data_IF_514710530055
#
_entry.id   IF_514710530055
#
_cell.length_a   1.000
_cell.length_b   1.000
_cell.length_c   1.000
_cell.angle_alpha   90.00
_cell.angle_beta   90.00
_cell.angle_gamma   90.00
#
_symmetry.space_group_name_H-M   'P 1'
#
loop_
_entity.id
_entity.type
_entity.pdbx_description
1 polymer ?
#
# COMPACT_ATOMS: atom_id res chain seq x y z
N UNK A 1 10.67 -5.39 -16.28
CA UNK A 1 9.79 -6.02 -15.68
C UNK A 1 10.15 -6.90 -14.22
N UNK A 2 10.14 -7.04 -13.38
CA UNK A 2 10.69 -7.98 -12.07
C UNK A 2 9.32 -8.93 -12.44
N UNK A 3 9.75 -10.21 -11.84
CA UNK A 3 9.02 -11.28 -11.77
C UNK A 3 9.70 -11.92 -10.51
N UNK A 4 8.70 -12.55 -9.42
CA UNK A 4 9.47 -13.00 -8.57
C UNK A 4 8.34 -14.51 -8.27
N UNK A 5 9.00 -15.40 -7.27
CA UNK A 5 8.76 -16.57 -6.84
C UNK A 5 9.06 -16.68 -5.07
N UNK A 6 8.41 -16.73 -5.07
CA UNK A 6 7.92 -17.50 -3.32
C UNK A 6 8.86 -18.55 -3.36
N UNK A 7 9.27 -18.94 -2.23
CA UNK A 7 10.09 -19.79 -1.93
C UNK A 7 9.99 -20.38 -0.20
N UNK A 8 9.94 -21.44 0.22
CA UNK A 8 9.84 -22.13 1.28
C UNK A 8 10.89 -22.59 1.82
N UNK A 9 12.39 -22.47 1.35
CA UNK A 9 13.10 -23.24 1.70
C UNK A 9 13.71 -23.01 3.23
N UNK A 10 13.25 -22.10 3.58
CA UNK A 10 13.77 -21.91 5.15
C UNK A 10 12.83 -22.78 6.27
N UNK A 11 11.68 -23.05 5.83
CA UNK A 11 10.63 -24.02 6.22
C UNK A 11 11.28 -25.08 6.39
N UNK A 12 11.44 -26.16 5.00
CA UNK A 12 11.77 -26.95 4.46
C UNK A 12 12.97 -27.92 4.97
N UNK A 13 14.10 -25.96 5.85
CA UNK A 13 15.10 -26.76 6.07
C UNK A 13 16.66 -26.55 5.08
N UNK A 14 16.10 -25.79 4.27
CA UNK A 14 17.07 -26.32 2.51
C UNK A 14 17.64 -24.96 2.79
N UNK A 15 19.01 -24.84 2.76
CA UNK A 15 20.19 -23.65 2.05
C UNK A 15 19.90 -23.59 0.55
N UNK A 16 19.97 -22.20 0.05
CA UNK A 16 20.25 -21.70 -0.95
C UNK A 16 20.70 -21.91 -2.06
N UNK A 17 22.32 -22.62 -1.59
CA UNK A 17 23.18 -23.03 -2.38
C UNK A 17 23.09 -24.68 -2.57
N UNK A 18 21.76 -25.10 -2.23
CA UNK A 18 21.44 -26.69 -2.11
C UNK A 18 20.53 -26.54 -3.30
N UNK A 19 20.11 -25.74 -3.52
CA UNK A 19 19.28 -25.73 -4.80
C UNK A 19 19.27 -25.08 -5.99
N UNK A 20 18.69 -25.17 -7.52
CA UNK A 20 19.04 -24.51 -8.33
C UNK A 20 17.60 -24.00 -8.91
N UNK A 21 17.04 -23.19 -9.46
CA UNK A 21 15.93 -22.37 -9.82
C UNK A 21 15.81 -22.30 -11.42
N UNK A 22 14.83 -22.35 -12.38
CA UNK A 22 14.89 -21.51 -13.45
C UNK A 22 13.73 -21.15 -13.45
N UNK A 23 13.16 -20.08 -14.22
CA UNK A 23 12.19 -19.01 -14.61
C UNK A 23 12.00 -19.81 -16.47
N UNK A 24 10.81 -20.64 -16.54
CA UNK A 24 10.38 -20.70 -17.86
C UNK A 24 9.74 -19.77 -18.58
N UNK A 25 9.32 -19.09 -19.79
CA UNK A 25 8.56 -18.61 -20.52
C UNK A 25 7.65 -19.78 -21.42
N UNK A 26 6.36 -19.59 -21.21
CA UNK A 26 5.62 -20.58 -22.27
C UNK A 26 4.67 -19.92 -22.90
N UNK A 27 4.22 -19.67 -23.88
CA UNK A 27 3.48 -19.52 -25.17
C UNK A 27 2.18 -20.46 -24.69
N UNK A 28 0.67 -20.00 -24.40
CA UNK A 28 -0.54 -20.62 -24.57
C UNK A 28 -0.47 -21.83 -25.17
N UNK A 29 0.01 -22.41 -26.24
CA UNK A 29 0.44 -23.88 -26.68
C UNK A 29 1.67 -24.65 -26.05
N UNK A 30 1.97 -24.19 -24.98
CA UNK A 30 2.96 -24.71 -23.85
C UNK A 30 4.35 -24.84 -24.64
N UNK A 31 4.57 -23.82 -25.38
CA UNK A 31 6.20 -23.69 -26.25
C UNK A 31 7.30 -22.84 -25.33
N UNK A 32 7.44 -23.53 -25.11
CA UNK A 32 9.15 -22.64 -23.94
C UNK A 32 9.79 -21.75 -25.18
N UNK A 33 9.41 -20.31 -24.84
CA UNK A 33 10.36 -19.10 -25.73
C UNK A 33 11.42 -18.40 -25.11
N UNK A 34 11.85 -18.66 -23.49
CA UNK A 34 12.98 -18.25 -23.00
C UNK A 34 12.37 -19.35 -21.74
N UNK A 35 14.13 -19.93 -21.11
CA UNK A 35 14.19 -20.30 -19.69
C UNK A 35 15.85 -19.26 -19.31
N UNK A 36 15.41 -18.72 -18.34
CA UNK A 36 16.58 -18.04 -17.49
C UNK A 36 16.63 -18.46 -15.84
N UNK A 37 18.06 -18.90 -15.64
CA UNK A 37 18.00 -18.43 -13.89
C UNK A 37 17.63 -17.21 -13.21
N UNK A 38 17.82 -16.93 -12.20
CA UNK A 38 17.54 -16.22 -11.08
C UNK A 38 18.44 -15.33 -11.44
N UNK A 39 17.82 -14.12 -11.14
CA UNK A 39 19.40 -13.20 -10.77
C UNK A 39 19.99 -13.17 -9.42
N UNK A 40 18.84 -13.60 -8.44
CA UNK A 40 19.35 -13.93 -7.67
C UNK A 40 17.83 -14.89 -6.84
N UNK A 41 18.37 -15.86 -5.71
CA UNK A 41 17.96 -16.79 -5.37
C UNK A 41 18.23 -16.92 -3.63
N UNK A 42 17.05 -16.58 -3.14
CA UNK A 42 17.42 -16.40 -1.09
C UNK A 42 16.63 -17.66 -0.83
N UNK A 43 16.27 -17.54 0.60
CA UNK A 43 15.64 -18.45 1.37
C UNK A 43 14.23 -18.24 1.34
N UNK A 44 13.92 -17.08 0.80
CA UNK A 44 12.81 -16.77 0.87
C UNK A 44 11.81 -16.06 -0.64
N UNK A 45 13.18 -16.09 -1.66
CA UNK A 45 12.44 -15.82 -2.93
C UNK A 45 13.41 -15.84 -3.96
N UNK A 46 12.78 -16.20 -5.34
CA UNK A 46 13.68 -16.52 -6.39
C UNK A 46 13.05 -14.83 -7.12
N UNK A 47 13.92 -14.01 -7.48
CA UNK A 47 13.68 -13.21 -8.91
C UNK A 47 14.75 -12.98 -9.71
N UNK A 48 13.57 -12.49 -10.85
CA UNK A 48 14.30 -12.13 -12.31
C UNK A 48 13.85 -11.32 -12.85
N UNK A 49 14.88 -10.43 -13.79
CA UNK A 49 14.64 -9.15 -14.73
C UNK A 49 14.16 -9.43 -15.93
N UNK A 50 13.35 -9.11 -16.45
CA UNK A 50 13.42 -9.03 -18.00
C UNK A 50 12.77 -8.16 -18.88
N UNK A 51 13.53 -7.94 -19.85
CA UNK A 51 12.60 -6.73 -20.53
C UNK A 51 11.71 -7.23 -21.37
N UNK A 52 10.49 -6.77 -21.46
CA UNK A 52 9.25 -7.26 -22.03
C UNK A 52 9.30 -7.00 -23.48
N UNK A 53 10.13 -6.07 -23.96
CA UNK A 53 10.25 -6.70 -25.42
C UNK A 53 11.26 -7.66 -26.13
N UNK A 54 12.13 -8.16 -25.59
CA UNK A 54 12.66 -9.22 -26.20
C UNK A 54 11.52 -10.50 -25.55
N UNK A 55 10.02 -10.08 -25.87
CA UNK A 55 8.84 -11.28 -26.15
C UNK A 55 8.27 -10.77 -27.08
N UNK A 56 7.67 -11.79 -27.92
CA UNK A 56 6.94 -11.28 -28.87
C UNK A 56 5.45 -11.05 -28.31
N UNK A 57 4.42 -10.13 -29.08
CA UNK A 57 3.14 -9.82 -28.07
C UNK A 57 2.32 -11.16 -28.15
N UNK A 58 1.58 -11.14 -26.96
CA UNK A 58 1.08 -12.25 -26.76
C UNK A 58 0.67 -12.61 -25.38
N UNK A 59 0.52 -14.13 -24.78
CA UNK A 59 0.29 -14.92 -23.84
C UNK A 59 1.10 -15.35 -23.41
N UNK A 60 1.49 -15.66 -22.33
CA UNK A 60 2.84 -16.16 -21.65
C UNK A 60 1.81 -17.10 -20.51
N UNK A 61 2.47 -18.22 -20.08
CA UNK A 61 2.89 -18.92 -18.52
C UNK A 61 3.92 -18.63 -18.47
N UNK A 62 4.69 -18.28 -16.78
CA UNK A 62 5.71 -18.04 -16.63
C UNK A 62 5.70 -19.13 -15.69
N UNK A 63 7.11 -20.07 -15.37
CA UNK A 63 6.75 -21.17 -14.43
C UNK A 63 8.25 -21.29 -13.92
N UNK A 64 8.43 -20.91 -12.38
CA UNK A 64 9.44 -21.40 -11.71
C UNK A 64 9.27 -22.74 -11.40
N UNK A 65 10.80 -23.22 -11.57
CA UNK A 65 10.65 -24.58 -10.59
C UNK A 65 11.93 -24.57 -10.32
N UNK A 66 11.80 -25.39 -8.95
CA UNK A 66 13.03 -25.40 -7.72
C UNK A 66 13.41 -26.93 -8.00
N UNK A 67 14.57 -26.91 -7.84
CA UNK A 67 15.30 -28.50 -8.29
C UNK A 67 16.63 -28.46 -6.80
N UNK A 68 16.81 -29.51 -6.69
CA UNK A 68 18.10 -30.19 -5.79
C UNK A 68 19.27 -30.04 -7.30
N UNK A 69 20.29 -29.80 -6.53
CA UNK A 69 21.72 -30.34 -7.22
C UNK A 69 21.96 -31.35 -8.27
N UNK A 70 21.19 -32.30 -7.74
CA UNK A 70 21.13 -33.83 -8.57
C UNK A 70 20.26 -33.86 -9.55
N UNK A 71 19.16 -32.73 -9.45
CA UNK A 71 17.92 -32.77 -9.80
C UNK A 71 16.42 -33.52 -9.97
N UNK A 72 16.51 -33.41 -8.53
CA UNK A 72 15.00 -33.73 -7.78
C UNK A 72 14.30 -32.48 -7.29
N UNK A 73 12.76 -32.09 -8.14
CA UNK A 73 12.46 -31.80 -8.08
C UNK A 73 12.02 -31.18 -6.72
N UNK A 74 11.67 -29.81 -6.20
CA UNK A 74 11.38 -29.61 -4.85
C UNK A 74 10.23 -28.22 -4.67
N UNK A 75 9.69 -27.94 -6.33
CA UNK A 75 8.36 -27.49 -6.20
C UNK A 75 8.15 -26.59 -7.28
N UNK A 76 7.36 -25.82 -7.83
CA UNK A 76 6.92 -25.21 -9.11
C UNK A 76 6.18 -24.27 -8.47
N UNK A 77 6.04 -22.92 -9.12
CA UNK A 77 5.09 -22.06 -9.23
C UNK A 77 4.78 -21.30 -10.82
N UNK A 78 3.09 -20.88 -10.87
CA UNK A 78 3.14 -20.24 -12.39
C UNK A 78 2.08 -19.30 -11.82
N UNK A 79 2.48 -18.16 -13.20
CA UNK A 79 2.12 -16.57 -13.58
C UNK A 79 1.71 -16.49 -14.59
N UNK A 80 0.57 -16.13 -15.01
CA UNK A 80 0.61 -15.17 -16.26
C UNK A 80 1.45 -14.05 -16.35
N UNK A 81 1.97 -14.03 -18.14
CA UNK A 81 2.61 -12.56 -18.41
C UNK A 81 1.89 -12.22 -19.67
N UNK A 82 1.17 -10.99 -20.07
CA UNK A 82 1.04 -10.83 -21.13
C UNK A 82 1.54 -9.70 -21.72
N UNK A 83 2.07 -10.05 -22.84
CA UNK A 83 3.07 -9.14 -23.18
C UNK A 83 2.05 -8.42 -25.02
N UNK A 84 1.76 -7.37 -24.43
CA UNK A 84 0.63 -6.41 -25.38
C UNK A 84 1.43 -5.21 -26.15
N UNK A 85 0.89 -4.72 -26.89
CA UNK A 85 1.80 -4.16 -28.69
C UNK A 85 1.93 -2.86 -28.16
N UNK A 86 0.63 -2.76 -27.31
CA UNK A 86 0.12 -1.19 -26.60
C UNK A 86 -0.14 -1.26 -25.75
N UNK A 87 -0.19 -0.60 -24.12
CA UNK A 87 -1.37 -0.65 -23.32
C UNK A 87 -2.39 -0.23 -23.28
N UNK A 88 -3.23 -1.31 -22.89
CA UNK A 88 -4.59 -1.00 -23.06
C UNK A 88 -5.01 0.76 -22.20
N UNK A 89 -5.62 1.50 -22.60
CA UNK A 89 -5.60 2.67 -21.91
C UNK A 89 -7.25 1.82 -20.77
N UNK A 90 -6.97 2.38 -19.60
CA UNK A 90 -7.11 1.95 -18.37
C UNK A 90 -7.36 3.37 -17.48
N UNK A 91 -8.93 3.35 -17.14
CA UNK A 91 -9.10 4.14 -15.90
C UNK A 91 -8.61 4.64 -14.52
N UNK A 92 -7.71 3.22 -14.04
CA UNK A 92 -7.25 3.49 -13.19
C UNK A 92 -6.23 2.13 -13.04
N UNK A 93 -4.66 1.96 -12.96
CA UNK A 93 -4.03 1.16 -12.98
C UNK A 93 -2.74 1.09 -12.00
N UNK A 94 -2.14 0.36 -11.67
CA UNK A 94 -0.96 0.40 -11.12
C UNK A 94 0.27 -0.03 -11.95
N UNK A 95 1.28 1.53 -11.84
CA UNK A 95 2.54 1.41 -13.14
C UNK A 95 3.66 0.90 -12.13
N UNK A 96 4.72 0.76 -13.44
CA UNK A 96 6.17 -0.15 -13.18
C UNK A 96 6.48 0.45 -11.41
N UNK A 97 6.46 1.60 -11.15
CA UNK A 97 6.74 2.78 -10.51
C UNK A 97 6.07 2.07 -8.75
N UNK A 98 5.02 1.50 -8.82
CA UNK A 98 4.17 1.09 -8.08
C UNK A 98 2.93 2.38 -7.96
N UNK A 99 3.06 3.14 -9.04
CA UNK A 99 1.95 4.38 -8.31
C UNK A 99 0.57 4.16 -9.25
N UNK A 100 -0.31 4.20 -8.35
CA UNK A 100 -1.57 4.75 -8.99
C UNK A 100 -2.17 5.49 -10.53
N UNK A 101 -2.35 5.13 -11.63
CA UNK A 101 -2.49 6.28 -12.35
C UNK A 101 -3.73 5.96 -12.64
N UNK A 102 -4.52 7.21 -12.77
CA UNK A 102 -5.75 7.48 -12.69
C UNK A 102 -6.31 8.79 -13.94
N UNK A 103 -7.31 8.08 -15.08
CA UNK A 103 -7.21 8.98 -15.98
C UNK A 103 -5.85 9.56 -16.87
N UNK A 104 -4.87 8.29 -17.10
CA UNK A 104 -3.50 8.88 -17.52
C UNK A 104 -2.46 9.68 -16.53
N UNK A 105 -2.66 10.01 -15.00
CA UNK A 105 -2.19 10.93 -14.54
C UNK A 105 -1.83 9.95 -13.18
N UNK A 106 -0.16 10.31 -12.62
CA UNK A 106 -0.01 9.97 -11.18
C UNK A 106 -1.01 10.27 -10.34
N UNK A 107 -1.09 9.32 -9.30
CA UNK A 107 -2.58 9.79 -8.15
C UNK A 107 -2.19 9.25 -7.24
N UNK A 108 -1.78 9.47 -5.83
CA UNK A 108 -1.78 9.35 -4.36
C UNK A 108 -3.00 9.16 -3.70
N UNK A 109 -3.95 8.13 -3.36
CA UNK A 109 -4.60 7.88 -3.07
C UNK A 109 -4.44 8.73 -1.35
N UNK A 110 -4.99 9.68 -0.83
CA UNK A 110 -5.24 10.26 0.28
C UNK A 110 -6.13 10.22 0.90
N UNK A 111 -6.94 9.01 1.54
CA UNK A 111 -8.14 9.15 1.98
C UNK A 111 -8.47 8.73 3.53
N UNK A 112 -9.56 8.46 3.81
CA UNK A 112 -10.48 8.10 4.84
C UNK A 112 -11.51 7.12 4.98
N UNK A 113 -11.56 6.11 5.93
CA UNK A 113 -12.90 5.04 5.90
C UNK A 113 -13.77 5.68 6.54
N UNK A 114 -14.89 5.11 5.81
CA UNK A 114 -16.45 6.01 6.06
C UNK A 114 -16.92 4.69 6.69
N UNK A 115 -18.33 4.93 7.47
CA UNK A 115 -19.12 3.76 7.94
C UNK A 115 -20.15 3.54 6.56
N UNK A 116 -20.60 4.86 5.55
CA UNK A 116 -21.22 4.83 4.40
C UNK A 116 -21.80 6.61 4.09
N UNK A 117 -21.76 6.90 2.94
CA UNK A 117 -21.44 8.47 2.56
C UNK A 117 -22.79 8.67 2.75
N UNK A 118 -23.05 10.25 3.65
CA UNK A 118 -23.44 10.26 3.91
C UNK A 118 -23.42 12.43 4.09
N UNK A 119 -24.48 12.97 3.38
CA UNK A 119 -24.93 14.40 3.42
C UNK A 119 -25.41 15.00 5.32
N UNK A 120 -25.02 15.91 5.39
CA UNK A 120 -23.81 16.89 5.47
C UNK A 120 -22.29 16.60 5.59
N UNK A 121 -21.63 15.61 6.21
CA UNK A 121 -20.73 14.84 6.30
C UNK A 121 -19.92 14.85 5.28
N UNK A 122 -19.99 14.74 3.95
CA UNK A 122 -19.50 14.86 2.69
C UNK A 122 -18.93 16.13 2.21
N UNK A 123 -20.19 17.10 2.78
CA UNK A 123 -19.34 18.63 2.24
C UNK A 123 -17.96 18.88 3.29
N UNK A 124 -18.41 18.50 4.66
CA UNK A 124 -17.12 18.65 5.38
C UNK A 124 -15.91 17.69 4.93
N UNK A 125 -16.11 16.91 4.32
CA UNK A 125 -14.80 16.12 4.28
C UNK A 125 -14.05 17.31 2.66
N UNK A 126 -15.04 16.71 1.90
CA UNK A 126 -14.74 17.95 0.91
C UNK A 126 -13.74 18.94 0.76
N UNK A 127 -14.28 19.44 2.20
CA UNK A 127 -13.34 20.70 2.38
C UNK A 127 -12.02 20.40 2.58
N UNK A 128 -11.28 19.16 3.51
CA UNK A 128 -10.09 18.88 3.82
C UNK A 128 -9.43 18.36 2.78
N UNK A 129 -8.51 18.05 2.84
CA UNK A 129 -7.23 17.89 2.48
C UNK A 129 -7.07 16.56 1.21
N UNK A 130 -8.23 15.58 1.71
CA UNK A 130 -8.32 14.25 0.81
C UNK A 130 -8.82 14.21 -0.03
N UNK A 131 -8.31 13.22 -0.87
CA UNK A 131 -8.78 13.42 -2.90
C UNK A 131 -9.52 11.84 -2.64
N UNK A 132 -9.55 11.18 -2.15
CA UNK A 132 -10.50 10.01 -1.67
C UNK A 132 -11.20 9.03 -0.55
N UNK A 133 -12.08 8.39 -0.55
CA UNK A 133 -12.51 7.49 0.41
C UNK A 133 -12.86 6.50 0.32
N UNK A 134 -12.73 5.67 1.47
CA UNK A 134 -13.04 3.99 1.42
C UNK A 134 -14.66 3.64 2.28
N UNK A 135 -15.64 4.11 1.65
CA UNK A 135 -17.30 3.41 2.39
C UNK A 135 -17.14 1.90 2.79
N UNK A 136 -17.34 1.61 3.92
CA UNK A 136 -17.68 0.25 4.32
C UNK A 136 -19.40 -0.34 3.43
N UNK A 137 -19.82 0.51 4.05
CA UNK A 137 -21.40 0.61 2.73
C UNK A 137 -21.34 0.97 1.83
N UNK A 138 -21.21 -0.24 0.73
CA UNK A 138 -21.57 0.04 -0.58
C UNK A 138 -22.25 1.23 -1.36
N UNK A 139 -21.91 2.27 -1.90
CA UNK A 139 -22.33 2.96 -2.10
C UNK A 139 -23.28 3.53 -3.60
N UNK A 140 -24.24 3.47 -3.39
CA UNK A 140 -25.72 3.54 -4.22
C UNK A 140 -25.09 4.93 -5.83
N UNK A 141 -25.84 5.22 -6.46
CA UNK A 141 -25.39 5.98 -7.69
C UNK A 141 -25.19 7.05 -7.07
N UNK A 142 -26.29 7.76 -6.42
CA UNK A 142 -26.65 9.33 -6.02
C UNK A 142 -25.29 9.66 -4.94
N UNK A 143 -24.93 9.04 -4.80
CA UNK A 143 -23.87 8.98 -3.53
C UNK A 143 -22.26 9.02 -4.48
N UNK A 144 -22.48 7.67 -5.33
CA UNK A 144 -21.22 8.13 -6.23
C UNK A 144 -20.91 9.40 -7.22
N UNK A 145 -22.31 9.87 -7.59
CA UNK A 145 -22.36 10.89 -8.40
C UNK A 145 -22.13 12.09 -7.38
N UNK A 146 -22.54 12.03 -5.86
CA UNK A 146 -22.43 12.80 -5.08
C UNK A 146 -20.90 13.10 -4.82
N UNK A 147 -20.05 12.03 -4.83
CA UNK A 147 -18.60 12.27 -4.32
C UNK A 147 -18.01 13.01 -5.58
N UNK A 148 -18.50 12.45 -6.86
CA UNK A 148 -17.54 12.63 -7.83
C UNK A 148 -18.33 14.14 -8.55
N UNK A 149 -19.17 14.46 -8.18
CA UNK A 149 -19.43 16.66 -7.92
C UNK A 149 -17.97 16.87 -7.33
N UNK A 150 -18.15 16.54 -5.79
CA UNK A 150 -16.93 17.22 -5.06
C UNK A 150 -15.27 16.79 -4.97
N UNK A 151 -15.41 16.23 -6.70
CA UNK A 151 -13.53 15.79 -7.47
C UNK A 151 -13.05 14.28 -6.14
N UNK A 152 -13.65 13.52 -5.46
CA UNK A 152 -13.53 12.89 -4.76
C UNK A 152 -14.11 11.31 -5.18
N UNK A 153 -12.17 10.90 -5.35
CA UNK A 153 -12.46 9.34 -5.45
C UNK A 153 -13.21 8.29 -4.59
N UNK A 154 -13.98 7.34 -5.49
CA UNK A 154 -14.27 5.81 -4.27
C UNK A 154 -13.53 5.05 -4.06
N UNK A 155 -12.76 4.29 -3.22
CA UNK A 155 -12.89 3.01 -3.28
C UNK A 155 -13.70 2.30 -2.50
N UNK A 156 -14.26 1.43 -3.92
CA UNK A 156 -15.68 0.95 -3.50
C UNK A 156 -15.97 -0.10 -3.36
N UNK A 157 -16.62 -0.98 -1.84
CA UNK A 157 -16.41 -1.49 -0.96
C UNK A 157 -17.55 -2.98 -2.07
N UNK A 158 -16.35 -4.07 -2.08
CA UNK A 158 -17.35 -5.19 -1.67
C UNK A 158 -16.89 -6.51 -1.33
N UNK A 159 -16.40 -6.21 -0.07
CA UNK A 159 -15.94 -6.91 0.99
C UNK A 159 -16.13 -7.77 1.80
N UNK A 160 -17.69 -7.65 2.00
CA UNK A 160 -18.77 -8.52 2.76
C UNK A 160 -19.38 -9.48 1.47
N UNK A 161 -19.04 -9.44 0.19
CA UNK A 161 -19.34 -10.45 -1.07
C UNK A 161 -19.36 -11.88 -0.88
N UNK A 162 -19.09 -12.48 0.30
CA UNK A 162 -18.74 -13.60 0.67
C UNK A 162 -19.65 -14.61 1.38
N UNK A 163 -20.45 -15.31 0.93
CA UNK A 163 -21.66 -16.09 1.64
C UNK A 163 -21.07 -17.12 2.55
N UNK A 164 -21.82 -17.45 3.53
CA UNK A 164 -21.54 -18.18 4.30
C UNK A 164 -20.28 -17.13 5.67
N UNK A 165 -19.79 -15.88 5.34
CA UNK A 165 -19.71 -15.89 6.65
C UNK A 165 -20.52 -14.50 7.27
N UNK A 166 -20.29 -14.46 8.44
CA UNK A 166 -21.32 -13.85 9.50
C UNK A 166 -21.03 -12.27 8.64
N UNK A 167 -20.78 -11.41 8.50
CA UNK A 167 -20.76 -10.30 6.99
C UNK A 167 -21.16 -10.19 6.22
N UNK A 168 -21.96 -11.36 5.20
CA UNK A 168 -22.23 -11.65 4.25
C UNK A 168 -23.82 -10.66 4.21
N UNK A 169 -24.30 -10.21 2.84
CA UNK A 169 -25.57 -9.69 3.50
C UNK A 169 -26.59 -10.60 3.48
N UNK A 170 -27.68 -10.23 4.46
CA UNK A 170 -28.59 -11.17 4.86
C UNK A 170 -29.81 -12.17 3.21
N UNK A 171 -29.12 -11.58 1.95
CA UNK A 171 -29.68 -12.36 1.04
C UNK A 171 -28.64 -13.03 -0.22
N UNK A 172 -27.80 -12.45 0.34
CA UNK A 172 -26.90 -13.30 -0.38
C UNK A 172 -26.20 -15.04 0.38
N UNK A 173 -26.64 -16.44 -0.18
CA UNK A 173 -26.59 -17.30 0.82
C UNK A 173 -25.75 -18.23 -0.15
N UNK A 174 -25.15 -18.57 -1.16
CA UNK A 174 -24.75 -19.13 -1.97
C UNK A 174 -23.80 -18.24 -3.20
N UNK A 175 -22.55 -18.95 -3.63
CA UNK A 175 -21.40 -18.31 -4.38
C UNK A 175 -22.06 -17.37 -5.29
N UNK A 176 -23.45 -18.29 -6.30
CA UNK A 176 -23.94 -17.93 -7.71
C UNK A 176 -24.80 -16.01 -6.71
N UNK A 177 -25.23 -15.79 -5.71
CA UNK A 177 -25.55 -15.24 -4.62
C UNK A 177 -24.61 -13.82 -5.30
N UNK A 178 -23.37 -14.37 -4.58
CA UNK A 178 -21.91 -13.42 -4.72
C UNK A 178 -21.65 -12.99 -6.26
N UNK A 179 -21.64 -13.86 -7.72
CA UNK A 179 -21.05 -13.60 -8.33
C UNK A 179 -22.46 -12.86 -9.24
N UNK A 180 -23.97 -12.69 -8.84
CA UNK A 180 -24.77 -12.10 -9.46
C UNK A 180 -24.90 -10.52 -8.92
N UNK A 181 -24.37 -10.42 -7.37
CA UNK A 181 -24.07 -9.30 -6.75
C UNK A 181 -23.02 -7.96 -7.45
N UNK A 182 -22.06 -8.99 -7.51
CA UNK A 182 -20.47 -8.64 -8.04
C UNK A 182 -20.68 -8.09 -9.52
N UNK A 183 -20.98 -8.68 -10.39
CA UNK A 183 -21.35 -8.43 -11.92
C UNK A 183 -22.29 -7.45 -11.97
N UNK A 184 -23.87 -7.35 -11.12
CA UNK A 184 -24.44 -5.79 -11.11
C UNK A 184 -23.91 -4.47 -10.46
N UNK A 185 -22.88 -5.03 -9.27
CA UNK A 185 -22.18 -3.46 -9.37
C UNK A 185 -21.01 -3.19 -10.06
N UNK A 186 -20.09 -4.29 -10.83
CA UNK A 186 -19.41 -3.75 -12.07
C UNK A 186 -20.07 -3.24 -13.15
N UNK A 187 -21.16 -3.77 -13.29
CA UNK A 187 -22.01 -3.04 -14.45
C UNK A 187 -22.43 -1.69 -14.17
N UNK A 188 -23.06 -1.37 -12.67
CA UNK A 188 -23.41 0.13 -12.70
C UNK A 188 -22.63 1.10 -12.25
N UNK A 189 -21.16 0.26 -11.82
CA UNK A 189 -20.17 1.17 -10.97
C UNK A 189 -18.54 1.19 -12.30
N UNK A 190 -18.02 -0.17 -12.73
CA UNK A 190 -17.04 -0.28 -13.46
C UNK A 190 -16.65 1.16 -14.38
N UNK A 191 -18.06 1.95 -15.25
CA UNK A 191 -17.44 3.17 -15.57
C UNK A 191 -18.23 4.55 -14.90
N UNK A 192 -18.09 4.62 -13.77
CA UNK A 192 -18.29 5.45 -12.98
C UNK A 192 -17.13 6.43 -12.78
N UNK A 193 -17.29 8.10 -13.38
CA UNK A 193 -16.25 8.55 -13.00
C UNK A 193 -15.38 8.69 -11.37
N UNK A 194 -16.16 8.63 -10.14
CA UNK A 194 -15.64 8.17 -9.09
C UNK A 194 -15.18 6.84 -8.90
N UNK A 195 -15.43 6.24 -9.43
CA UNK A 195 -14.18 4.61 -8.68
C UNK A 195 -13.02 4.98 -8.91
N UNK A 196 -12.22 4.38 -8.08
CA UNK A 196 -10.85 4.33 -7.89
C UNK A 196 -10.39 2.96 -8.11
N UNK A 197 -11.10 2.02 -7.28
CA UNK A 197 -10.75 1.17 -6.66
C UNK A 197 -11.55 -0.02 -6.05
N UNK A 198 -11.35 -1.39 -6.36
CA UNK A 198 -12.30 -2.22 -5.33
C UNK A 198 -11.78 -2.40 -4.23
N UNK A 199 -12.73 -2.56 -2.80
CA UNK A 199 -11.81 -3.30 -1.81
C UNK A 199 -12.51 -4.53 -1.47
N UNK A 200 -11.86 -5.21 -1.68
CA UNK A 200 -12.44 -6.87 -2.07
C UNK A 200 -12.28 -7.85 -0.46
N UNK A 201 -11.23 -7.41 0.05
CA UNK A 201 -11.19 -7.82 1.28
C UNK A 201 -10.75 -6.95 2.68
N UNK A 202 -11.20 -7.32 3.88
CA UNK A 202 -10.73 -6.81 4.73
C UNK A 202 -10.83 -7.74 6.29
N UNK A 203 -9.45 -7.61 6.52
CA UNK A 203 -8.53 -8.85 7.20
C UNK A 203 -9.73 -10.59 7.51
N UNK A 204 -9.74 -10.73 6.29
CA UNK A 204 -10.37 -12.20 5.77
C UNK A 204 -9.12 -13.58 6.03
N UNK A 205 -9.42 -14.43 7.49
CA UNK A 205 -8.58 -15.23 7.51
C UNK A 205 -7.63 -15.83 6.45
N UNK A 206 -6.44 -17.03 6.31
CA UNK A 206 -5.76 -17.29 5.33
C UNK A 206 -6.68 -18.69 4.87
N UNK A 207 -7.69 -19.48 5.78
CA UNK A 207 -8.55 -20.01 5.47
C UNK A 207 -9.80 -19.85 4.43
N UNK A 208 -9.57 -18.81 3.42
CA UNK A 208 -10.46 -17.96 3.04
C UNK A 208 -9.51 -17.20 1.74
N UNK A 209 -8.09 -17.95 1.79
CA UNK A 209 -7.11 -17.92 0.50
C UNK A 209 -7.66 -17.91 -0.91
N UNK A 210 -8.42 -19.03 -0.95
CA UNK A 210 -8.48 -19.91 -2.37
C UNK A 210 -9.65 -18.64 -2.72
N UNK A 211 -10.50 -18.56 -1.98
CA UNK A 211 -11.88 -17.62 -2.61
C UNK A 211 -11.53 -16.75 -2.58
N UNK A 212 -10.56 -16.18 -1.73
CA UNK A 212 -9.99 -14.84 -2.28
C UNK A 212 -9.40 -14.78 -3.82
N UNK A 213 -8.35 -15.20 -3.94
CA UNK A 213 -7.59 -15.34 -5.48
C UNK A 213 -8.75 -15.73 -6.32
N UNK A 214 -9.69 -16.79 -5.83
CA UNK A 214 -10.88 -16.72 -6.79
C UNK A 214 -12.03 -15.33 -7.76
N UNK A 215 -12.08 -14.29 -5.86
CA UNK A 215 -12.53 -13.06 -6.75
C UNK A 215 -11.46 -12.54 -6.86
N UNK A 216 -10.30 -12.49 -7.05
CA UNK A 216 -9.39 -11.84 -7.66
C UNK A 216 -9.63 -11.95 -9.05
N UNK A 217 -9.12 -13.14 -9.66
CA UNK A 217 -9.43 -13.79 -10.60
C UNK A 217 -10.46 -12.92 -11.60
N UNK A 218 -12.05 -13.30 -10.89
CA UNK A 218 -13.55 -12.49 -11.50
C UNK A 218 -13.26 -11.33 -11.37
N UNK A 219 -12.17 -10.39 -10.46
CA UNK A 219 -12.51 -9.03 -10.81
C UNK A 219 -11.73 -8.35 -11.88
N UNK A 220 -10.22 -9.15 -12.13
CA UNK A 220 -9.66 -9.26 -13.35
C UNK A 220 -9.90 -9.03 -14.80
N UNK A 221 -11.59 -10.30 -14.63
CA UNK A 221 -11.89 -10.49 -15.57
C UNK A 221 -13.15 -9.47 -16.01
N UNK A 222 -13.76 -8.89 -15.17
CA UNK A 222 -14.91 -8.26 -15.25
C UNK A 222 -14.66 -6.73 -15.08
N UNK A 223 -13.80 -6.55 -14.70
CA UNK A 223 -13.15 -5.10 -14.37
C UNK A 223 -11.85 -4.84 -14.43
N UNK A 224 -10.94 -4.73 -15.50
CA UNK A 224 -9.69 -5.01 -15.79
C UNK A 224 -9.07 -3.25 -15.68
N UNK A 225 -10.13 -2.92 -15.71
CA UNK A 225 -9.91 -0.91 -15.44
C UNK A 225 -9.46 -0.68 -14.55
N UNK A 226 -9.80 -1.42 -13.15
CA UNK A 226 -9.62 -0.84 -11.81
C UNK A 226 -8.79 -1.97 -11.14
N UNK A 227 -7.93 -1.19 -10.16
CA UNK A 227 -7.42 -2.12 -9.08
C UNK A 227 -8.23 -3.14 -8.00
N UNK A 228 -7.81 -3.70 -7.48
CA UNK A 228 -8.61 -4.43 -6.21
C UNK A 228 -7.46 -3.48 -5.21
N UNK A 229 -7.92 -3.65 -4.04
CA UNK A 229 -7.23 -3.37 -3.03
C UNK A 229 -7.56 -4.48 -1.63
N UNK A 230 -6.41 -5.18 -0.70
CA UNK A 230 -7.14 -5.19 0.55
C UNK A 230 -6.27 -5.21 1.77
N UNK A 231 -6.86 -5.29 2.17
CA UNK A 231 -6.25 -4.89 3.97
C UNK A 231 -6.36 -5.75 4.94
N UNK A 232 -5.02 -6.23 5.66
CA UNK A 232 -4.86 -6.82 6.69
C UNK A 232 -4.30 -7.17 7.35
N UNK A 233 -4.53 -7.16 8.87
CA UNK A 233 -3.75 -7.09 10.56
C UNK A 233 -2.85 -7.78 10.31
N UNK A 234 -2.66 -8.91 9.82
CA UNK A 234 -1.64 -10.10 9.47
C UNK A 234 -0.48 -9.68 8.84
N UNK A 235 0.37 -8.76 9.10
CA UNK A 235 0.92 -8.10 8.09
C UNK A 235 2.55 -8.66 7.85
N UNK A 236 2.86 -9.55 8.56
CA UNK A 236 3.72 -10.52 8.81
C UNK A 236 3.46 -11.95 7.92
N UNK A 237 2.26 -12.04 7.40
CA UNK A 237 1.53 -13.44 6.59
C UNK A 237 1.68 -13.03 5.05
N UNK A 238 1.43 -11.66 4.97
CA UNK A 238 1.02 -11.08 3.99
C UNK A 238 1.49 -11.85 2.09
N UNK A 239 2.52 -12.46 2.33
CA UNK A 239 3.20 -13.43 1.38
C UNK A 239 1.94 -13.95 1.14
N UNK A 240 1.19 -15.23 2.22
CA UNK A 240 0.42 -16.27 1.48
C UNK A 240 -0.95 -15.60 0.85
N UNK A 241 -1.33 -14.18 0.49
CA UNK A 241 -2.36 -13.57 0.20
C UNK A 241 -1.54 -12.83 -0.96
N UNK A 242 -0.58 -13.40 -1.65
CA UNK A 242 0.31 -12.30 -2.85
C UNK A 242 -0.81 -12.32 -4.35
N UNK A 243 -1.49 -13.73 -4.44
CA UNK A 243 -2.89 -13.66 -5.46
C UNK A 243 -4.58 -13.19 -5.30
N UNK A 244 -4.07 -12.58 -4.35
CA UNK A 244 -5.72 -12.03 -3.88
C UNK A 244 -6.02 -10.56 -4.43
N UNK A 245 -4.94 -9.98 -4.23
CA UNK A 245 -4.92 -8.17 -4.22
C UNK A 245 -3.90 -7.69 -5.32
N UNK A 246 -4.08 -6.72 -6.31
CA UNK A 246 -3.17 -5.65 -6.61
C UNK A 246 -2.34 -4.93 -5.85
N UNK A 247 -2.99 -4.34 -5.24
CA UNK A 247 -2.54 -3.22 -3.94
C UNK A 247 -3.17 -3.89 -2.83
N UNK A 248 -2.44 -3.46 -1.78
CA UNK A 248 -2.29 -3.97 -0.28
C UNK A 248 -1.86 -2.94 0.38
N UNK A 249 -3.03 -2.99 1.66
CA UNK A 249 -2.97 -2.31 2.80
C UNK A 249 -2.44 -3.39 4.00
N UNK A 250 -2.12 -2.70 5.16
CA UNK A 250 -2.07 -3.17 6.74
C UNK A 250 -2.56 -1.98 7.60
N UNK A 251 -3.09 -2.40 8.97
CA UNK A 251 -3.85 -1.20 9.28
C UNK A 251 -3.13 -1.50 10.87
N UNK A 252 -2.18 -1.03 11.30
CA UNK A 252 -1.06 -0.16 11.99
C UNK A 252 -2.48 0.56 12.64
N UNK A 253 -2.52 -0.35 14.16
CA UNK A 253 -3.93 0.87 15.37
C UNK A 253 -3.06 0.71 16.60
N UNK A 254 -1.83 1.25 16.62
CA UNK A 254 -0.92 0.93 18.36
C UNK A 254 -1.63 1.92 19.34
N UNK A 255 -2.15 2.87 19.47
CA UNK A 255 -2.34 3.85 20.11
C UNK A 255 -3.52 3.55 21.03
N UNK A 256 -3.46 3.17 22.37
CA UNK A 256 -2.05 3.70 23.03
C UNK A 256 -1.76 2.03 23.22
N UNK A 257 -1.98 1.17 23.06
CA UNK A 257 -1.41 -0.38 23.85
C UNK A 257 0.28 -0.14 23.19
N UNK A 258 0.15 0.08 22.23
CA UNK A 258 2.13 -0.01 21.40
C UNK A 258 2.69 1.35 21.09
N UNK A 259 4.08 1.04 20.45
CA UNK A 259 5.21 2.48 19.97
C UNK A 259 4.12 3.07 18.73
N UNK A 260 4.07 3.80 18.73
CA UNK A 260 3.36 4.55 17.19
C UNK A 260 4.62 4.02 15.87
N UNK A 261 5.58 3.60 16.32
CA UNK A 261 7.09 3.01 15.66
C UNK A 261 6.28 1.48 14.79
N UNK A 262 5.02 1.11 14.68
CA UNK A 262 4.31 0.28 14.49
C UNK A 262 4.07 0.46 12.67
N UNK A 263 4.09 1.56 13.26
CA UNK A 263 3.67 1.89 11.12
C UNK A 263 4.39 1.91 10.60
N UNK A 264 5.59 2.07 10.95
CA UNK A 264 7.09 1.81 10.54
C UNK A 264 7.57 0.52 9.78
N UNK A 265 7.09 -0.38 11.37
CA UNK A 265 7.46 -2.08 11.24
C UNK A 265 6.49 -2.96 9.99
N UNK A 266 5.53 -2.36 10.11
CA UNK A 266 4.33 -2.99 9.53
C UNK A 266 4.44 -2.99 7.99
N UNK A 267 4.60 -1.65 7.48
CA UNK A 267 4.57 -1.05 6.38
C UNK A 267 6.18 -1.72 5.78
N UNK A 268 6.93 -1.49 6.70
CA UNK A 268 8.37 -2.08 5.80
C UNK A 268 7.77 -3.52 5.56
N UNK A 269 7.63 -4.69 6.36
CA UNK A 269 7.21 -5.86 6.31
C UNK A 269 6.11 -6.14 5.41
N UNK A 270 5.31 -5.70 5.38
CA UNK A 270 3.96 -5.51 3.95
C UNK A 270 4.77 -5.46 2.89
N UNK A 271 5.74 -4.37 2.62
CA UNK A 271 6.80 -4.23 1.41
C UNK A 271 7.29 -5.64 1.33
N UNK A 272 7.86 -5.70 2.43
CA UNK A 272 9.22 -6.70 2.56
C UNK A 272 8.78 -8.28 1.91
N UNK A 273 6.87 -8.49 2.58
CA UNK A 273 6.30 -9.51 2.06
C UNK A 273 6.07 -9.92 0.70
N UNK A 274 5.49 -8.94 0.02
CA UNK A 274 5.37 -8.88 -1.37
C UNK A 274 6.72 -8.51 -2.49
N UNK A 275 7.72 -8.56 -1.80
CA UNK A 275 8.99 -8.84 -2.35
C UNK A 275 9.22 -7.34 -3.17
N UNK A 276 8.47 -6.01 -2.62
CA UNK A 276 8.11 -4.42 -3.31
C UNK A 276 7.37 -4.99 -5.01
N UNK A 277 6.84 -5.77 -4.73
CA UNK A 277 6.43 -5.92 -6.62
C UNK A 277 4.49 -5.36 -6.75
N UNK A 278 4.10 -5.50 -4.99
CA UNK A 278 2.75 -4.43 -4.89
C UNK A 278 2.65 -3.46 -4.89
N UNK A 279 2.14 -2.26 -4.90
CA UNK A 279 1.49 -1.29 -4.55
C UNK A 279 0.76 -1.41 -3.14
N UNK A 280 1.62 -0.39 -2.39
CA UNK A 280 1.11 -0.33 -0.57
C UNK A 280 0.32 0.78 -0.53
N UNK A 281 -1.17 0.49 0.09
CA UNK A 281 -1.78 1.76 0.68
C UNK A 281 -2.10 1.56 1.90
N UNK A 282 -1.76 2.00 2.67
CA UNK A 282 -1.92 1.98 4.19
C UNK A 282 -2.39 2.46 4.99
N UNK A 283 -3.03 1.70 5.92
CA UNK A 283 -4.25 2.30 6.77
C UNK A 283 -3.67 3.06 7.89
N UNK A 284 -2.95 4.10 8.63
CA UNK A 284 -2.46 4.43 9.79
C UNK A 284 -3.92 4.53 10.68
N UNK A 285 -3.55 4.90 12.28
CA UNK A 285 -4.45 4.80 13.08
C UNK A 285 -4.94 6.91 13.52
N UNK A 286 -6.23 6.82 13.38
CA UNK A 286 -6.56 8.20 13.78
C UNK A 286 -7.81 8.48 14.68
N UNK A 287 -8.32 7.29 14.90
CA UNK A 287 -9.21 6.79 15.73
C UNK A 287 -9.05 6.34 17.27
N UNK A 288 -9.78 6.71 18.47
CA UNK A 288 -9.97 6.30 19.61
C UNK A 288 -10.20 5.04 19.88
N UNK A 289 -9.48 3.73 20.27
CA UNK A 289 -10.03 2.42 20.56
C UNK A 289 -11.67 2.51 21.86
N UNK A 290 -11.49 3.72 22.23
CA UNK A 290 -12.68 3.85 23.27
C UNK A 290 -13.66 3.95 22.66
N UNK A 291 -13.79 3.97 20.90
CA UNK A 291 -15.12 3.80 20.27
C UNK A 291 -15.74 2.77 20.23
N UNK A 292 -14.87 1.21 20.51
CA UNK A 292 -15.13 -0.12 20.47
C UNK A 292 -14.99 -0.88 21.92
N UNK A 293 -14.48 -0.05 22.84
CA UNK A 293 -14.62 -0.50 24.41
C UNK A 293 -15.39 0.05 25.11
N UNK A 294 -15.81 -0.52 26.58
CA UNK A 294 -16.70 -0.03 27.46
C UNK A 294 -16.47 0.14 28.80
N UNK A 295 -16.63 0.31 30.19
CA UNK A 295 -16.38 0.85 30.64
C UNK A 295 -15.14 0.74 31.67
N UNK A 296 -14.23 0.42 32.45
CA UNK A 296 -12.66 0.51 32.31
C UNK A 296 -11.48 0.73 31.79
N UNK A 297 -12.19 -0.86 30.37
CA UNK A 297 -10.88 -0.68 29.12
C UNK A 297 -11.76 0.30 28.33
N UNK A 298 -12.75 1.52 28.59
CA UNK A 298 -12.54 2.44 27.48
C UNK A 298 -11.68 3.62 27.77
N UNK A 299 -11.52 3.63 29.84
CA UNK A 299 -11.01 4.70 30.05
C UNK A 299 -9.16 4.71 30.19
N UNK A 300 -8.84 3.52 29.42
CA UNK A 300 -7.51 3.07 29.75
C UNK A 300 -7.30 3.89 27.95
N UNK A 301 -8.25 3.83 27.12
CA UNK A 301 -7.47 4.30 25.94
C UNK A 301 -7.42 5.86 25.38
N UNK A 302 -7.60 6.17 24.25
CA UNK A 302 -6.80 7.76 24.10
C UNK A 302 -6.69 7.53 22.44
N UNK A 303 -7.26 8.42 22.26
CA UNK A 303 -6.91 8.90 20.64
C UNK A 303 -5.75 9.14 20.39
N UNK A 304 -4.56 8.75 19.35
CA UNK A 304 -3.67 9.13 18.74
C UNK A 304 -3.48 10.60 18.94
N UNK A 305 -2.17 11.48 19.54
CA UNK A 305 -1.55 12.83 19.72
C UNK A 305 -1.72 12.85 18.06
N UNK A 306 -1.54 14.75 17.53
CA UNK A 306 -1.29 15.15 15.79
C UNK A 306 0.17 14.83 15.72
N UNK A 307 1.36 14.79 16.50
CA UNK A 307 2.23 14.31 16.71
C UNK A 307 2.45 12.77 16.17
N UNK A 308 1.94 11.65 17.09
CA UNK A 308 1.54 10.56 16.36
C UNK A 308 1.19 10.24 15.49
N UNK A 309 0.11 10.65 15.16
CA UNK A 309 -0.78 10.56 13.87
C UNK A 309 0.06 11.19 12.42
N UNK A 310 0.67 12.27 12.66
CA UNK A 310 1.47 12.48 11.56
C UNK A 310 3.18 11.65 11.41
N UNK A 311 3.64 11.47 12.68
CA UNK A 311 4.67 10.46 12.58
C UNK A 311 4.54 9.31 11.86
N UNK A 312 3.13 8.36 12.01
CA UNK A 312 2.97 7.35 11.56
C UNK A 312 2.52 7.75 10.20
N UNK A 313 1.88 8.40 9.91
CA UNK A 313 1.95 8.86 8.16
C UNK A 313 3.06 9.28 7.74
N UNK A 314 4.65 9.58 7.97
CA UNK A 314 5.33 9.57 7.60
C UNK A 314 6.38 8.28 7.07
N UNK A 315 6.22 7.88 8.89
CA UNK A 315 6.58 6.05 8.90
C UNK A 315 6.12 5.29 8.38
N UNK A 316 5.00 5.36 7.70
CA UNK A 316 4.45 4.93 6.13
C UNK A 316 4.50 4.88 4.84
N UNK A 317 4.98 6.54 4.67
CA UNK A 317 5.40 6.86 3.12
C UNK A 317 7.26 6.57 3.38
N UNK A 318 7.60 6.58 4.53
CA UNK A 318 9.49 6.70 3.98
C UNK A 318 9.55 5.11 3.57
N UNK A 319 8.81 3.87 4.48
CA UNK A 319 9.27 2.67 4.55
C UNK A 319 8.17 1.94 3.33
N UNK A 320 7.42 3.19 2.46
CA UNK A 320 7.53 2.48 0.75
C UNK A 320 6.11 2.45 0.70
N UNK A 321 5.12 3.28 1.38
CA UNK A 321 3.54 3.34 1.03
C UNK A 321 3.39 4.34 -0.17
N UNK A 322 2.60 3.81 -1.13
CA UNK A 322 1.98 4.78 -2.24
C UNK A 322 0.92 5.73 -2.61
N UNK A 323 0.57 4.90 -0.93
CA UNK A 323 -0.99 6.34 -0.52
C UNK A 323 -1.29 6.09 1.15
N UNK A 324 -2.27 6.14 1.59
CA UNK A 324 -2.72 6.37 2.41
C UNK A 324 -4.35 6.46 3.02
N UNK A 325 -4.90 5.61 3.13
CA UNK A 325 -6.21 5.59 3.65
C UNK A 325 -6.16 5.19 5.44
N UNK A 326 -6.69 6.33 5.86
CA UNK A 326 -6.51 6.67 7.19
C UNK A 326 -7.82 5.84 7.87
N UNK A 327 -7.95 5.15 9.08
CA UNK A 327 -9.15 4.60 9.71
C UNK A 327 -9.13 5.71 11.17
N UNK A 328 -10.07 6.33 11.27
CA UNK A 328 -11.60 6.07 9.98
C UNK A 328 -12.13 7.75 10.32
N UNK A 329 -13.09 8.17 9.47
CA UNK A 329 -13.77 9.56 9.67
C UNK A 329 -14.81 9.26 10.43
N UNK A 330 -15.38 8.30 10.70
CA UNK A 330 -16.71 7.94 11.20
C UNK A 330 -16.67 7.77 12.48
N UNK A 331 -15.41 7.34 13.08
CA UNK A 331 -15.00 7.62 14.67
C UNK A 331 -14.68 8.83 14.78
N UNK A 332 -14.29 9.63 14.21
CA UNK A 332 -14.15 11.07 15.44
C UNK A 332 -15.59 11.37 15.69
N UNK A 333 -16.75 11.11 15.34
CA UNK A 333 -17.63 11.56 15.48
C UNK A 333 -18.00 10.45 16.65
N UNK A 334 -17.52 9.46 17.35
CA UNK A 334 -17.95 8.78 18.46
C UNK A 334 -17.39 8.65 19.71
N UNK A 335 -16.12 9.41 20.16
CA UNK A 335 -15.71 10.27 21.56
C UNK A 335 -15.78 11.68 21.73
N UNK A 336 -16.88 12.05 21.28
CA UNK A 336 -17.05 13.52 22.10
C UNK A 336 -17.44 13.88 23.13
N UNK A 337 -17.55 13.04 24.09
CA UNK A 337 -17.15 13.17 25.29
C UNK A 337 -15.74 13.34 26.31
N UNK A 338 -14.63 13.28 25.03
CA UNK A 338 -13.08 13.19 25.64
C UNK A 338 -12.71 14.37 24.59
N UNK A 339 -13.09 14.18 23.12
CA UNK A 339 -12.48 15.52 21.97
C UNK A 339 -13.48 15.38 21.38
N UNK A 340 -13.97 16.60 20.80
CA UNK A 340 -14.92 17.21 19.89
C UNK A 340 -14.45 17.05 18.50
N UNK A 341 -15.13 16.69 17.40
CA UNK A 341 -15.07 16.57 16.22
C UNK A 341 -14.29 17.81 15.38
N UNK A 342 -14.25 18.39 16.45
CA UNK A 342 -13.95 20.11 15.00
C UNK A 342 -12.30 19.85 15.40
N UNK A 343 -12.13 19.74 16.75
CA UNK A 343 -10.46 19.01 16.94
C UNK A 343 -9.75 18.48 16.42
N UNK A 344 -10.62 16.92 16.88
CA UNK A 344 -9.86 16.04 15.76
C UNK A 344 -9.93 15.87 14.58
N UNK A 345 -10.82 16.37 13.91
CA UNK A 345 -10.94 16.95 12.23
C UNK A 345 -9.83 17.71 12.16
N UNK A 346 -9.75 19.22 12.78
CA UNK A 346 -8.64 19.80 12.46
C UNK A 346 -7.04 19.32 12.50
N UNK A 347 -7.40 18.39 13.61
CA UNK A 347 -5.77 17.85 13.62
C UNK A 347 -5.73 16.98 12.27
N UNK A 348 -6.12 16.07 12.25
CA UNK A 348 -6.69 15.17 11.03
C UNK A 348 -5.98 15.66 9.54
N UNK A 349 -6.55 17.24 9.55
CA UNK A 349 -6.35 18.16 8.34
C UNK A 349 -5.38 18.38 8.07
N UNK A 350 -4.73 19.14 9.45
CA UNK A 350 -3.25 19.52 9.26
C UNK A 350 -2.34 18.26 9.20
N UNK A 351 -2.37 17.32 9.22
CA UNK A 351 -1.71 15.99 9.16
C UNK A 351 -1.40 15.92 7.76
N UNK A 352 -2.95 15.89 7.21
CA UNK A 352 -2.96 15.63 5.86
C UNK A 352 -2.38 16.23 4.88
N UNK A 353 -2.73 17.79 5.43
CA UNK A 353 -2.56 18.87 4.56
C UNK A 353 -1.16 18.77 4.17
N UNK A 354 0.21 18.40 5.24
CA UNK A 354 1.10 18.32 5.09
C UNK A 354 1.80 17.32 3.82
N UNK A 355 0.93 16.00 4.18
CA UNK A 355 1.30 15.03 3.04
C UNK A 355 0.49 15.18 1.32
N UNK A 356 -0.59 16.37 1.39
CA UNK A 356 -1.05 16.66 0.51
C UNK A 356 -0.35 17.69 -0.57
N UNK A 357 0.80 18.49 0.11
CA UNK A 357 1.59 19.71 -0.42
C UNK A 357 2.82 18.46 -1.25
N UNK A 358 2.70 17.74 -0.77
CA UNK A 358 3.91 16.85 -1.06
C UNK A 358 3.96 15.89 -2.03
N UNK A 359 2.57 15.83 -2.39
CA UNK A 359 2.07 14.75 -2.96
C UNK A 359 2.69 14.66 -4.62
N UNK A 360 3.20 15.45 -5.18
CA UNK A 360 3.83 15.70 -6.96
C UNK A 360 5.47 15.52 -6.67
N UNK A 361 5.84 15.52 -5.18
CA UNK A 361 7.71 14.92 -4.97
C UNK A 361 7.34 13.42 -4.68
N UNK A 362 6.27 12.47 -3.61
CA UNK A 362 5.60 11.32 -3.98
C UNK A 362 5.87 10.54 -4.61
N UNK A 363 4.87 10.87 -5.89
CA UNK A 363 4.79 10.85 -7.51
C UNK A 363 6.13 10.55 -8.00
N UNK A 364 7.12 11.37 -7.73
CA UNK A 364 8.22 11.27 -8.70
C UNK A 364 8.78 9.70 -9.29
N UNK A 365 8.78 9.40 -10.38
CA UNK A 365 9.39 8.58 -10.76
C UNK A 365 10.75 8.68 -11.67
N UNK A 366 11.52 9.92 -11.50
CA UNK A 366 12.77 10.46 -11.60
C UNK A 366 13.92 9.40 -10.88
N UNK A 367 15.20 9.15 -11.52
CA UNK A 367 16.13 8.34 -10.89
C UNK A 367 16.47 9.42 -9.76
N UNK A 368 16.38 8.83 -8.53
CA UNK A 368 17.41 9.55 -7.12
C UNK A 368 18.11 8.69 -6.62
N UNK A 369 18.92 9.50 -6.10
CA UNK A 369 20.45 9.18 -5.72
C UNK A 369 19.74 8.32 -4.42
N UNK A 370 20.80 7.12 -4.28
CA UNK A 370 20.92 6.02 -3.28
C UNK A 370 21.13 7.04 -1.69
N UNK A 371 20.48 6.78 -0.97
CA UNK A 371 20.49 6.74 0.47
C UNK A 371 20.85 5.91 1.48
N UNK A 372 21.79 6.07 2.42
CA UNK A 372 22.17 5.65 3.75
C UNK A 372 21.92 5.98 5.26
N UNK A 373 21.86 4.84 5.82
CA UNK A 373 22.07 6.07 7.41
C UNK A 373 22.19 5.41 8.09
N UNK A 374 23.24 5.85 8.96
CA UNK A 374 24.15 5.05 9.73
C UNK A 374 24.09 5.48 11.03
N UNK A 375 23.84 5.02 12.11
CA UNK A 375 23.90 5.19 13.44
C UNK A 375 22.93 4.86 14.33
N UNK A 376 21.85 4.53 13.41
CA UNK A 376 20.65 4.07 14.17
C UNK A 376 19.78 3.53 12.82
N UNK A 377 19.34 2.06 13.07
CA UNK A 377 18.16 1.30 13.05
C UNK A 377 16.94 1.59 12.92
N UNK A 378 16.20 2.48 13.48
CA UNK A 378 15.30 3.14 13.95
C UNK A 378 14.92 4.50 13.05
N UNK A 379 15.69 4.93 12.30
CA UNK A 379 15.60 5.83 11.19
C UNK A 379 15.41 5.42 10.14
N UNK A 380 14.10 5.43 9.38
CA UNK A 380 13.86 5.17 8.36
C UNK A 380 13.93 5.98 7.13
N UNK A 381 14.65 6.04 5.79
CA UNK A 381 14.80 7.28 4.69
C UNK A 381 14.15 6.66 4.00
N UNK A 382 13.95 7.89 3.11
CA UNK A 382 13.40 7.63 1.75
C UNK A 382 13.75 9.04 0.53
N UNK A 383 14.24 8.78 -0.53
CA UNK A 383 14.43 9.58 -1.44
C UNK A 383 13.83 9.97 -2.92
N UNK A 384 13.23 11.07 -3.41
CA UNK A 384 13.25 11.23 -4.30
C UNK A 384 13.82 12.29 -5.61
N UNK A 385 13.63 11.99 -6.45
CA UNK A 385 14.68 13.25 -7.70
C UNK A 385 12.78 14.45 -8.12
N UNK A 386 13.02 15.13 -8.04
CA UNK A 386 11.92 16.20 -8.96
C UNK A 386 12.63 17.16 -9.30
N UNK A 387 12.40 17.21 -10.65
CA UNK A 387 14.00 17.98 -11.47
C UNK A 387 15.14 18.26 -11.61
N UNK A 388 15.34 19.40 -10.52
CA UNK A 388 17.01 19.40 -10.02
C UNK A 388 17.13 19.17 -8.93
N UNK A 389 16.04 19.19 -8.05
CA UNK A 389 16.11 18.98 -6.58
C UNK A 389 15.78 17.33 -6.28
N UNK A 390 16.33 17.16 -4.94
CA UNK A 390 16.60 15.92 -4.93
C UNK A 390 15.42 15.82 -2.93
N UNK A 391 14.91 15.31 -2.50
CA UNK A 391 14.07 15.16 -1.70
C UNK A 391 14.28 13.87 -0.81
N UNK A 392 14.63 14.62 0.39
CA UNK A 392 15.31 13.55 1.38
C UNK A 392 13.89 13.50 2.99
N UNK A 393 13.46 12.57 3.00
CA UNK A 393 12.28 11.92 3.89
C UNK A 393 13.24 11.17 4.97
N UNK A 394 13.44 11.77 6.50
CA UNK A 394 13.78 10.55 7.30
C UNK A 394 12.90 11.06 8.46
N UNK A 395 12.55 9.58 9.12
CA UNK A 395 11.65 9.40 10.43
C UNK A 395 12.37 8.59 11.60
N UNK A 396 12.36 9.05 12.70
CA UNK A 396 12.20 8.50 14.16
C UNK A 396 11.46 8.01 13.94
N UNK A 397 11.04 6.47 13.95
CA UNK A 397 9.60 5.79 14.67
C UNK A 397 9.80 5.36 15.79
N UNK A 398 11.04 6.09 16.85
CA UNK A 398 10.64 5.78 18.22
C UNK A 398 10.75 6.79 19.19
N UNK A 399 10.34 6.67 20.26
CA UNK A 399 9.60 7.64 21.09
C UNK A 399 11.19 8.06 22.13
N UNK A 400 12.30 7.75 21.66
CA UNK A 400 13.58 8.61 22.42
C UNK A 400 14.05 9.47 21.17
N UNK A 401 15.32 10.83 21.97
CA UNK A 401 15.83 11.20 20.26
C UNK A 401 16.55 10.41 20.31
N UNK A 402 16.99 10.40 18.38
CA UNK A 402 18.14 9.51 18.33
C UNK A 402 19.11 10.41 17.47
N UNK A 403 20.19 10.44 17.29
CA UNK A 403 20.92 11.03 16.31
C UNK A 403 21.68 10.18 15.10
N UNK A 404 21.36 10.68 14.18
CA UNK A 404 22.22 9.55 12.91
C UNK A 404 22.51 10.52 12.11
N UNK A 405 23.15 9.81 11.21
CA UNK A 405 23.99 10.39 9.93
C UNK A 405 23.62 9.89 8.60
N UNK A 406 22.75 11.02 8.18
CA UNK A 406 22.41 10.15 6.58
C UNK A 406 23.38 10.84 5.24
N UNK A 407 23.45 9.67 4.36
CA UNK A 407 24.27 9.85 3.07
C UNK A 407 23.49 9.65 2.27
N UNK A 408 23.22 10.78 1.82
CA UNK A 408 22.98 10.84 0.06
C UNK A 408 23.84 11.19 -0.54
N UNK A 409 24.19 10.37 -1.97
CA UNK A 409 24.84 10.04 -2.88
C UNK A 409 25.02 11.40 -3.92
N UNK A 410 26.33 11.75 -4.56
CA UNK A 410 26.23 12.86 -5.61
C UNK A 410 26.32 14.11 -4.94
N UNK A 411 26.24 14.17 -3.70
CA UNK A 411 26.44 15.67 -2.93
C UNK A 411 25.51 16.70 -3.39
N UNK A 412 25.23 17.97 -2.18
CA UNK A 412 24.72 18.94 -2.76
C UNK A 412 24.97 20.31 -2.49
N UNK A 413 24.39 21.39 -3.08
CA UNK A 413 25.37 22.78 -2.28
C UNK A 413 24.44 23.74 -0.96
N UNK A 414 22.79 22.66 -1.14
CA UNK A 414 22.03 23.65 -0.16
C UNK A 414 20.77 22.69 0.28
N UNK A 415 20.41 23.00 1.13
CA UNK A 415 19.51 22.13 2.20
C UNK A 415 18.37 23.28 3.15
N UNK A 416 17.46 23.04 2.58
CA UNK A 416 16.31 23.20 3.30
C UNK A 416 15.44 22.06 3.63
N UNK A 417 14.61 23.13 4.76
CA UNK A 417 13.92 21.83 5.14
C UNK A 417 12.51 22.71 4.16
N UNK A 418 11.85 21.34 3.87
CA UNK A 418 10.24 21.24 3.37
C UNK A 418 9.41 21.31 5.15
N UNK A 419 9.51 20.33 6.10
CA UNK A 419 9.19 19.93 7.54
C UNK A 419 10.37 19.79 8.38
N UNK A 420 10.41 20.03 9.61
CA UNK A 420 11.26 19.72 10.43
C UNK A 420 12.69 20.75 10.69
N UNK A 421 13.52 20.31 11.31
CA UNK A 421 14.33 21.55 11.49
C UNK A 421 15.46 20.76 10.07
N UNK A 422 16.55 21.76 9.52
CA UNK A 422 17.57 21.24 8.86
C UNK A 422 18.39 20.76 9.35
N UNK A 423 18.69 19.90 9.06
CA UNK A 423 20.34 19.03 10.00
C UNK A 423 21.73 19.47 9.87
N UNK A 424 22.61 19.19 10.48
CA UNK A 424 23.70 19.63 10.08
C UNK A 424 24.79 19.14 8.74
N UNK A 425 25.23 19.61 8.09
CA UNK A 425 26.03 19.38 7.18
C UNK A 425 27.93 19.16 7.15
N UNK A 426 27.80 17.76 7.70
CA UNK A 426 29.01 17.31 7.42
C UNK A 426 29.79 16.62 6.77
N UNK A 427 29.92 17.64 4.98
CA UNK A 427 30.83 17.37 3.93
C UNK A 427 29.99 16.78 2.88
N UNK A 428 30.40 16.68 1.66
CA UNK A 428 29.49 16.45 0.68
C UNK A 428 28.77 15.23 0.93
N UNK A 429 27.82 15.07 0.93
CA UNK A 429 26.75 14.32 0.90
C UNK A 429 26.00 13.85 2.42
N UNK A 430 26.64 13.96 3.52
CA UNK A 430 26.67 13.66 4.50
C UNK A 430 25.70 14.99 5.45
N UNK A 431 24.36 14.02 6.14
CA UNK A 431 23.80 14.98 7.00
C UNK A 431 23.48 14.83 8.41
N UNK A 432 23.94 14.80 9.50
CA UNK A 432 23.84 14.94 10.85
C UNK A 432 22.43 15.28 11.38
N UNK A 433 21.73 14.89 11.93
CA UNK A 433 20.61 14.80 12.27
C UNK A 433 20.21 14.23 14.00
N UNK A 434 19.72 15.14 15.46
CA UNK A 434 19.36 14.61 16.11
C UNK A 434 18.25 14.99 15.98
N UNK A 435 17.01 13.68 15.63
CA UNK A 435 15.80 13.45 15.44
C UNK A 435 15.25 13.82 16.99
N UNK A 436 14.22 14.48 17.72
CA UNK A 436 13.33 14.26 18.16
C UNK A 436 12.31 12.99 18.78
N UNK A 437 11.94 12.39 19.78
CA UNK A 437 10.72 11.03 19.18
C UNK A 437 9.88 11.74 18.75
N UNK A 438 9.36 10.62 17.72
CA UNK A 438 9.20 10.24 16.89
C UNK A 438 8.52 11.61 15.43
N UNK A 439 9.98 12.04 14.95
CA UNK A 439 9.51 13.42 14.65
C UNK A 439 10.09 13.29 12.99
N UNK A 440 9.36 12.93 11.92
CA UNK A 440 9.70 13.34 10.64
C UNK A 440 10.08 14.39 10.33
N UNK A 441 11.11 14.17 9.22
CA UNK A 441 12.08 15.42 8.58
C UNK A 441 11.98 15.11 7.29
N UNK A 442 11.40 16.45 6.58
CA UNK A 442 11.78 16.62 4.79
C UNK A 442 12.76 17.54 4.29
N UNK A 443 13.88 17.33 4.05
CA UNK A 443 14.45 18.40 3.33
C UNK A 443 14.76 18.28 1.82
N UNK A 444 14.81 19.39 1.32
CA UNK A 444 15.21 19.92 -0.34
C UNK A 444 16.65 20.03 -0.08
N UNK A 445 17.53 19.54 -0.79
CA UNK A 445 18.78 19.04 -1.68
C UNK A 445 18.55 19.54 -2.90
N UNK A 446 19.50 20.58 -2.94
CA UNK A 446 19.92 21.53 -4.44
C UNK A 446 20.75 21.19 -4.85
N UNK A 447 21.73 21.20 -6.06
CA UNK A 447 23.34 20.95 -6.48
C UNK A 447 23.38 22.45 -6.86
#
# INVERSE_FOLDING_TARGET
>A
MPVAAATALAEAGIQAQEVSGSFVFETAAGKAVRTSKPDALTRDCATLRVNASDFPVGDYTVRFALATRDGGSKGSAETLFHRVAKLPERKAFIDAHRRLIVDGKPFFPLGMYWSGVKEPELETYAKGPFNCLMPYGSPDKQQMDACHARGLKVIYSIKDFYSGTHWAPAGMKTEADELAEIKKRVELFGNHPALLAWYTNDEMPLNMADRLAARQRLMEELDPDHPTWAVLYQYDQVRAYLSTFDVIGTDPYPIPEKPAGAALLWTRTTRDQTYNTRAVWQVPQVFDWGAYRKGAERDKTRAPTLQEMRSMAWQCVAAGANGLVFYSFFDLFKMKDRDPFEKRWADVCAMAEEVKRLIPVLLSAEPAPSVTCEGSASVETRVWRSGSDVYLLAVNGTSEAVTATVVVAGGFKSVRAEFGNVPERKGDGHLVYTFAPLEPVMVRLSE
#
